data_IF_126390097373
#
_entry.id   IF_126390097373
#
_cell.length_a   1.000
_cell.length_b   1.000
_cell.length_c   1.000
_cell.angle_alpha   90.00
_cell.angle_beta   90.00
_cell.angle_gamma   90.00
#
_symmetry.space_group_name_H-M   'P 1'
#
loop_
_entity.id
_entity.type
_entity.pdbx_description
1 polymer ?
#
# COMPACT_ATOMS: atom_id res chain seq x y z
N UNK A 1 -16.01 31.72 -25.49
CA UNK A 1 -15.60 30.59 -26.26
C UNK A 1 -14.88 29.44 -25.10
N UNK A 2 -15.29 28.47 -24.99
CA UNK A 2 -15.52 27.32 -23.92
C UNK A 2 -14.56 26.10 -24.57
N UNK A 3 -13.21 26.11 -23.72
CA UNK A 3 -12.17 24.96 -23.75
C UNK A 3 -12.78 23.99 -22.53
N UNK A 4 -12.72 22.44 -22.81
CA UNK A 4 -13.19 21.62 -21.86
C UNK A 4 -11.79 21.51 -21.06
N UNK A 5 -11.84 21.30 -20.09
CA UNK A 5 -10.26 20.89 -19.39
C UNK A 5 -10.41 19.23 -19.26
N UNK A 6 -9.17 18.34 -20.10
CA UNK A 6 -8.79 17.11 -20.27
C UNK A 6 -9.10 15.92 -19.10
N UNK A 7 -9.81 15.31 -19.45
CA UNK A 7 -9.84 14.07 -18.01
C UNK A 7 -8.53 13.40 -17.20
N UNK A 8 -8.18 13.54 -16.35
CA UNK A 8 -7.37 12.49 -16.11
C UNK A 8 -7.46 11.32 -16.07
N UNK A 9 -6.81 10.51 -16.46
CA UNK A 9 -6.14 9.05 -16.74
C UNK A 9 -6.21 8.45 -15.73
N UNK A 10 -7.29 7.46 -15.37
CA UNK A 10 -6.69 6.42 -14.25
C UNK A 10 -6.52 5.41 -14.70
N UNK A 11 -5.24 4.09 -13.99
CA UNK A 11 -5.17 3.31 -14.32
C UNK A 11 -5.27 2.30 -13.05
N UNK A 12 -5.50 0.79 -13.61
CA UNK A 12 -5.53 -0.05 -12.53
C UNK A 12 -6.12 -1.30 -12.97
N UNK A 13 -5.84 -2.30 -12.37
CA UNK A 13 -5.98 -3.83 -13.17
C UNK A 13 -6.13 -4.86 -11.89
N UNK A 14 -6.86 -5.72 -12.06
CA UNK A 14 -7.15 -6.62 -11.35
C UNK A 14 -7.25 -8.33 -11.71
N UNK A 15 -6.25 -9.42 -11.21
CA UNK A 15 -6.19 -10.53 -11.75
C UNK A 15 -7.31 -11.21 -11.37
N UNK A 16 -8.06 -12.16 -12.80
CA UNK A 16 -8.96 -13.13 -12.21
C UNK A 16 -8.58 -14.10 -11.23
N UNK A 17 -9.64 -14.48 -10.68
CA UNK A 17 -9.09 -15.91 -9.92
C UNK A 17 -10.21 -17.13 -10.56
N UNK A 18 -8.96 -18.47 -10.79
CA UNK A 18 -9.80 -19.51 -11.11
C UNK A 18 -10.52 -20.51 -9.87
N UNK A 19 -11.76 -20.31 -9.91
CA UNK A 19 -13.01 -20.64 -9.22
C UNK A 19 -14.20 -21.66 -9.88
N UNK A 20 -13.54 -22.96 -10.29
CA UNK A 20 -14.70 -24.36 -10.44
C UNK A 20 -13.84 -25.63 -10.04
N UNK A 21 -14.72 -26.62 -9.24
CA UNK A 21 -14.49 -27.98 -9.65
C UNK A 21 -14.11 -28.15 -7.99
N UNK A 22 -15.06 -27.59 -6.56
CA UNK A 22 -15.30 -28.10 -5.63
C UNK A 22 -16.79 -28.13 -5.12
N UNK A 23 -17.47 -28.39 -5.79
CA UNK A 23 -18.34 -29.38 -5.62
C UNK A 23 -18.60 -30.43 -5.83
N UNK A 24 -19.90 -31.29 -4.90
CA UNK A 24 -19.60 -32.88 -5.66
C UNK A 24 -18.74 -34.00 -4.62
N UNK A 25 -19.07 -33.70 -3.44
CA UNK A 25 -18.08 -34.70 -2.62
C UNK A 25 -19.04 -34.86 -1.09
N UNK A 26 -19.66 -33.84 -0.88
CA UNK A 26 -20.44 -33.90 0.75
C UNK A 26 -22.31 -33.87 0.87
N UNK A 27 -22.49 -35.42 0.51
CA UNK A 27 -23.39 -36.07 0.61
C UNK A 27 -23.16 -37.73 0.76
N UNK A 28 -23.68 -37.99 2.16
CA UNK A 28 -23.83 -39.00 2.97
C UNK A 28 -22.88 -39.46 4.11
N UNK A 29 -23.59 -38.55 4.99
CA UNK A 29 -23.28 -39.10 6.72
C UNK A 29 -24.53 -37.84 7.30
N UNK A 30 -25.73 -38.64 7.01
CA UNK A 30 -26.97 -37.99 8.62
C UNK A 30 -27.81 -39.23 8.89
N UNK A 31 -26.87 -39.66 10.12
CA UNK A 31 -27.12 -40.76 11.03
C UNK A 31 -26.32 -40.48 12.33
N UNK A 32 -27.52 -40.89 13.36
CA UNK A 32 -26.63 -41.07 14.78
C UNK A 32 -25.80 -39.78 14.92
N UNK A 33 -25.95 -38.46 15.92
CA UNK A 33 -25.64 -38.74 17.14
C UNK A 33 -26.42 -37.58 18.03
N UNK A 34 -27.48 -38.00 19.11
CA UNK A 34 -28.73 -37.78 19.42
C UNK A 34 -27.61 -37.64 21.19
N UNK A 35 -27.38 -36.39 21.29
CA UNK A 35 -26.26 -36.29 22.65
C UNK A 35 -26.94 -35.42 23.38
N UNK A 36 -26.77 -35.54 24.51
CA UNK A 36 -27.88 -34.29 25.84
C UNK A 36 -26.61 -32.94 25.54
N UNK A 37 -27.59 -31.84 25.29
CA UNK A 37 -27.12 -30.69 25.26
C UNK A 37 -27.02 -30.24 27.00
N UNK A 38 -25.89 -30.37 27.72
CA UNK A 38 -25.93 -29.57 29.06
C UNK A 38 -26.09 -28.20 28.48
N UNK A 39 -26.65 -26.90 29.02
CA UNK A 39 -26.60 -25.74 27.81
C UNK A 39 -25.17 -25.39 29.70
N UNK A 40 -24.24 -24.85 28.70
CA UNK A 40 -23.06 -24.23 29.62
C UNK A 40 -23.56 -22.84 29.89
N UNK A 41 -23.02 -21.62 30.92
CA UNK A 41 -23.63 -20.54 31.35
C UNK A 41 -22.80 -20.09 30.51
N UNK A 42 -24.13 -18.80 30.03
CA UNK A 42 -23.58 -17.75 29.14
C UNK A 42 -22.93 -16.84 30.27
N UNK A 43 -21.57 -16.95 29.47
CA UNK A 43 -20.37 -15.65 29.59
C UNK A 43 -21.28 -14.69 28.63
N UNK A 44 -21.31 -13.89 29.29
CA UNK A 44 -21.78 -12.01 28.95
C UNK A 44 -20.83 -11.99 26.98
N UNK A 45 -21.15 -11.91 26.40
CA UNK A 45 -21.07 -11.45 25.35
C UNK A 45 -20.50 -10.51 25.59
N UNK A 46 -18.92 -10.20 25.29
CA UNK A 46 -18.21 -9.16 25.46
C UNK A 46 -18.12 -8.74 23.68
N UNK A 47 -19.23 -8.05 23.79
CA UNK A 47 -19.34 -7.35 22.05
C UNK A 47 -18.53 -6.76 21.28
N UNK A 48 -17.75 -7.05 20.35
CA UNK A 48 -16.25 -6.86 20.03
C UNK A 48 -17.10 -5.95 19.17
N UNK A 49 -16.81 -4.14 19.26
CA UNK A 49 -16.84 -3.14 18.71
C UNK A 49 -16.46 -3.93 16.96
N UNK A 50 -17.62 -3.85 16.37
CA UNK A 50 -17.25 -4.58 15.00
C UNK A 50 -15.76 -3.51 14.49
N UNK A 51 -14.70 -4.40 14.29
CA UNK A 51 -13.53 -3.75 14.31
C UNK A 51 -13.61 -3.29 12.49
N UNK A 52 -13.60 -1.22 12.85
CA UNK A 52 -13.92 -1.21 11.35
C UNK A 52 -12.88 -1.33 10.38
N UNK A 53 -13.53 -2.43 9.41
CA UNK A 53 -12.01 -2.57 8.94
C UNK A 53 -12.77 -1.89 7.09
N UNK A 54 -11.84 -1.32 6.09
CA UNK A 54 -12.80 -0.27 5.35
C UNK A 54 -11.68 -1.68 4.04
N UNK A 55 -12.59 -1.74 3.17
CA UNK A 55 -12.36 -2.64 1.98
C UNK A 55 -11.64 -1.71 0.91
N UNK A 56 -11.24 0.20 1.13
CA UNK A 56 -10.99 0.64 0.12
C UNK A 56 -10.47 1.74 1.07
N UNK A 57 -9.37 2.60 0.73
CA UNK A 57 -8.39 3.04 0.88
C UNK A 57 -7.95 4.53 -0.03
N UNK A 58 -8.12 6.21 0.58
CA UNK A 58 -7.67 6.77 -0.32
C UNK A 58 -5.82 7.60 0.70
N UNK A 59 -5.33 7.87 -0.81
CA UNK A 59 -4.23 8.97 0.10
C UNK A 59 -4.32 10.41 -1.57
N UNK A 60 -4.90 11.77 -1.02
CA UNK A 60 -4.72 13.06 -2.39
C UNK A 60 -3.22 12.49 -2.69
N UNK A 61 -2.88 13.17 -3.66
CA UNK A 61 -1.84 13.37 -4.43
C UNK A 61 -1.74 14.92 -5.25
N UNK A 62 -0.95 15.69 -5.19
CA UNK A 62 -0.45 16.63 -5.54
C UNK A 62 0.89 16.82 -6.46
N UNK A 63 0.87 17.27 -7.52
CA UNK A 63 2.35 17.29 -8.69
C UNK A 63 2.64 18.76 -7.85
N UNK A 64 4.43 18.50 -7.50
CA UNK A 64 5.22 19.68 -6.62
C UNK A 64 5.91 19.96 -8.04
N UNK A 65 5.76 21.84 -7.44
CA UNK A 65 5.94 22.82 -8.29
C UNK A 65 7.70 22.67 -8.89
N UNK A 66 8.02 22.52 -8.19
CA UNK A 66 10.00 22.64 -8.31
C UNK A 66 10.58 21.36 -9.42
N UNK A 67 10.18 20.26 -8.63
CA UNK A 67 10.70 19.16 -9.16
C UNK A 67 9.73 18.14 -10.42
N UNK A 68 8.22 18.32 -10.28
CA UNK A 68 7.15 18.12 -10.89
C UNK A 68 7.00 16.35 -10.87
N UNK A 69 7.91 16.13 -9.59
CA UNK A 69 6.94 14.73 -8.87
C UNK A 69 6.05 14.74 -8.45
N UNK A 70 4.97 13.66 -7.62
CA UNK A 70 3.87 13.55 -7.23
C UNK A 70 4.48 13.19 -5.89
N UNK A 71 3.84 13.89 -5.08
CA UNK A 71 3.97 13.97 -3.46
C UNK A 71 2.34 13.26 -3.21
N UNK A 72 2.54 12.52 -1.68
CA UNK A 72 1.65 12.27 -0.49
C UNK A 72 2.12 12.85 0.45
N UNK A 73 0.91 12.58 1.59
CA UNK A 73 1.01 13.16 2.93
C UNK A 73 0.74 11.69 3.15
N UNK A 74 1.53 10.95 4.35
CA UNK A 74 1.05 9.64 5.20
C UNK A 74 1.04 10.14 6.63
N UNK A 75 -0.20 10.03 7.19
CA UNK A 75 0.18 9.64 8.82
C UNK A 75 1.16 8.52 9.03
N UNK A 76 2.29 8.68 9.85
CA UNK A 76 2.33 7.69 10.84
C UNK A 76 3.23 8.35 12.22
N UNK A 77 3.52 7.50 12.84
CA UNK A 77 4.53 7.24 14.26
C UNK A 77 3.64 7.49 15.33
N UNK A 78 3.97 7.58 17.19
CA UNK A 78 3.56 7.58 17.75
C UNK A 78 3.59 8.90 18.66
N UNK A 79 3.45 9.96 19.10
CA UNK A 79 2.09 10.91 18.66
C UNK A 79 2.17 10.30 16.77
N UNK A 80 1.33 10.74 16.24
CA UNK A 80 0.57 11.00 14.79
C UNK A 80 1.11 11.85 14.19
N UNK A 81 2.01 11.92 13.15
CA UNK A 81 2.95 13.17 12.45
C UNK A 81 1.98 12.59 11.12
N UNK A 82 1.92 13.65 9.89
CA UNK A 82 1.83 14.13 8.45
C UNK A 82 3.39 14.15 8.60
N UNK A 83 3.87 12.73 7.02
CA UNK A 83 5.51 13.19 6.51
C UNK A 83 4.65 13.05 4.97
N UNK A 84 5.51 13.93 4.12
CA UNK A 84 5.55 14.11 2.54
C UNK A 84 6.14 12.71 2.56
N UNK A 85 5.50 12.03 1.45
CA UNK A 85 6.36 10.50 0.44
C UNK A 85 6.22 11.01 -1.43
N UNK A 86 7.12 11.06 -1.93
CA UNK A 86 7.50 10.73 -2.98
C UNK A 86 6.43 9.95 -3.43
N UNK A 87 5.27 9.84 -4.48
CA UNK A 87 5.24 8.97 -4.86
C UNK A 87 6.16 8.02 -6.27
N UNK A 88 6.61 6.92 -5.77
CA UNK A 88 7.53 6.02 -6.42
C UNK A 88 5.94 4.62 -7.28
N UNK A 89 6.05 4.74 -8.18
CA UNK A 89 5.35 3.59 -8.79
C UNK A 89 6.00 2.23 -8.69
N UNK A 90 7.37 2.02 -8.81
CA UNK A 90 8.43 0.63 -9.03
C UNK A 90 8.98 1.07 -7.84
N UNK A 91 8.16 1.57 -6.60
CA UNK A 91 8.85 1.71 -5.45
C UNK A 91 8.67 0.41 -4.40
N UNK A 92 10.08 0.13 -3.92
CA UNK A 92 10.46 -0.73 -2.94
C UNK A 92 9.30 -1.39 -1.82
N UNK A 93 9.21 -0.52 -0.98
CA UNK A 93 8.34 -0.48 0.67
C UNK A 93 8.32 1.32 0.18
N UNK A 94 7.56 1.26 1.85
CA UNK A 94 7.82 3.34 2.29
C UNK A 94 8.86 3.31 2.32
N UNK A 95 9.95 4.33 2.16
CA UNK A 95 10.58 4.67 2.75
C UNK A 95 11.12 5.47 3.75
N UNK A 96 11.47 6.01 4.73
CA UNK A 96 11.18 7.29 5.27
C UNK A 96 12.97 8.03 6.14
N UNK A 97 12.98 9.19 5.76
CA UNK A 97 14.04 9.59 6.21
C UNK A 97 14.12 9.79 7.57
N UNK A 98 14.86 8.49 8.54
CA UNK A 98 15.09 8.01 9.72
C UNK A 98 16.02 9.17 10.90
N UNK A 99 16.06 10.18 10.30
CA UNK A 99 17.38 10.94 10.72
C UNK A 99 17.16 11.33 11.67
N UNK A 100 17.57 11.64 12.59
CA UNK A 100 18.10 12.19 14.13
C UNK A 100 16.61 12.57 15.21
N UNK A 101 15.60 13.34 14.25
CA UNK A 101 14.82 13.48 14.70
C UNK A 101 13.21 12.45 13.97
N UNK A 102 13.53 11.25 14.26
CA UNK A 102 12.60 10.09 14.29
C UNK A 102 11.95 10.27 15.38
N UNK A 103 10.79 10.82 16.22
CA UNK A 103 10.58 10.29 17.44
C UNK A 103 9.21 9.94 17.07
N UNK A 104 9.09 8.13 17.78
CA UNK A 104 7.83 7.59 18.06
C UNK A 104 8.21 6.57 19.33
N UNK A 105 7.23 6.31 19.86
CA UNK A 105 6.67 5.60 20.51
C UNK A 105 6.52 4.01 20.34
N UNK A 106 5.85 3.82 18.81
CA UNK A 106 5.48 2.80 18.32
C UNK A 106 6.56 2.07 17.33
N UNK A 107 8.08 2.79 17.66
CA UNK A 107 9.02 2.09 16.66
C UNK A 107 9.46 1.16 17.09
N UNK A 108 9.71 0.09 16.18
CA UNK A 108 10.55 -0.85 16.39
C UNK A 108 11.53 -1.59 14.99
N UNK A 109 12.75 -1.56 15.18
CA UNK A 109 13.56 -2.87 14.23
C UNK A 109 12.90 -3.90 14.38
N UNK A 110 12.90 -4.16 13.68
CA UNK A 110 12.90 -6.44 13.40
C UNK A 110 14.34 -6.55 13.95
N UNK A 111 14.45 -7.83 14.39
CA UNK A 111 15.80 -8.10 14.85
C UNK A 111 15.72 -9.53 13.36
N UNK A 112 17.02 -9.56 13.15
CA UNK A 112 17.95 -10.70 12.51
C UNK A 112 17.26 -11.60 12.10
N UNK A 113 17.44 -12.43 11.14
CA UNK A 113 16.17 -13.46 10.84
C UNK A 113 14.88 -13.47 11.42
N UNK A 114 13.84 -12.32 11.77
CA UNK A 114 12.48 -12.42 12.42
C UNK A 114 11.83 -12.73 10.59
N UNK A 115 10.55 -13.00 11.31
CA UNK A 115 9.59 -13.27 10.15
C UNK A 115 8.85 -11.94 9.60
N UNK A 116 9.21 -10.79 9.91
CA UNK A 116 9.27 -9.78 9.41
C UNK A 116 10.78 -9.36 8.29
N UNK A 117 11.39 -9.36 8.38
CA UNK A 117 12.46 -9.96 7.50
C UNK A 117 12.93 -10.73 6.80
N UNK A 118 12.18 -12.01 6.72
CA UNK A 118 11.31 -13.36 5.60
C UNK A 118 10.03 -12.74 5.19
N UNK A 119 9.38 -11.60 5.60
CA UNK A 119 8.77 -10.70 4.78
C UNK A 119 9.07 -9.94 4.19
N UNK A 120 9.95 -9.24 4.30
CA UNK A 120 10.73 -8.28 3.41
C UNK A 120 11.98 -9.09 2.31
N UNK A 121 11.80 -10.25 2.09
CA UNK A 121 12.87 -10.73 1.52
C UNK A 121 14.62 -10.32 1.54
N UNK A 122 14.70 -10.28 2.84
CA UNK A 122 16.11 -9.83 3.36
C UNK A 122 16.86 -10.78 3.92
N UNK A 123 17.73 -11.81 4.03
CA UNK A 123 18.84 -12.77 4.14
C UNK A 123 19.83 -11.32 5.32
N UNK A 124 19.79 -10.07 4.87
CA UNK A 124 21.26 -9.23 5.45
C UNK A 124 20.96 -8.97 6.70
N UNK A 125 21.58 -9.40 7.67
CA UNK A 125 21.77 -8.50 8.91
C UNK A 125 22.32 -7.41 9.06
N UNK A 126 21.54 -6.14 9.79
CA UNK A 126 22.07 -4.73 10.18
C UNK A 126 23.04 -4.60 11.46
N UNK A 127 24.07 -3.95 11.08
CA UNK A 127 24.81 -3.44 12.35
C UNK A 127 25.19 -2.04 12.41
N UNK A 128 25.20 -1.77 13.35
CA UNK A 128 25.29 0.11 13.27
C UNK A 128 26.32 0.54 14.06
N UNK A 129 27.68 0.73 14.05
CA UNK A 129 28.34 1.24 15.12
C UNK A 129 28.06 2.78 15.69
N UNK A 130 27.11 3.22 16.29
CA UNK A 130 27.08 3.96 16.69
C UNK A 130 25.59 4.06 18.00
N UNK A 131 25.01 5.31 18.22
CA UNK A 131 24.38 5.39 19.34
C UNK A 131 22.85 4.69 18.96
N UNK A 132 22.42 3.40 19.80
CA UNK A 132 21.07 2.86 19.26
C UNK A 132 19.82 4.11 19.10
N UNK A 133 19.39 4.23 17.71
CA UNK A 133 18.38 4.85 17.51
C UNK A 133 17.73 4.88 16.10
N UNK A 134 16.21 4.81 15.85
CA UNK A 134 15.59 4.85 14.32
C UNK A 134 16.86 4.91 13.32
N UNK A 135 17.04 3.61 12.34
CA UNK A 135 17.75 3.65 11.30
C UNK A 135 18.77 2.91 11.75
N UNK A 136 19.37 2.60 13.21
CA UNK A 136 20.45 2.33 13.95
C UNK A 136 20.60 1.65 14.98
N UNK A 137 20.81 0.37 14.79
CA UNK A 137 20.86 -1.28 15.66
C UNK A 137 21.70 -1.88 15.29
N UNK A 138 22.01 -2.88 16.35
CA UNK A 138 22.66 -4.13 15.78
C UNK A 138 21.33 -5.45 15.92
N UNK A 139 22.06 -6.11 15.03
CA UNK A 139 21.45 -7.61 14.77
C UNK A 139 19.89 -7.04 14.07
N UNK A 140 19.96 -6.02 13.35
CA UNK A 140 17.88 -5.97 12.94
C UNK A 140 18.38 -6.68 11.35
N UNK A 141 17.52 -5.78 10.77
CA UNK A 141 17.60 -6.32 8.82
C UNK A 141 17.62 -5.26 8.07
N UNK A 142 18.76 -5.80 7.44
CA UNK A 142 19.37 -4.81 6.21
C UNK A 142 18.82 -4.81 4.43
N UNK A 143 18.20 -3.90 4.32
CA UNK A 143 16.90 -3.47 2.66
C UNK A 143 18.25 -2.73 1.96
N UNK A 144 18.12 -3.65 0.78
CA UNK A 144 19.05 -2.27 -0.34
C UNK A 144 18.14 -1.13 -0.73
N UNK A 145 18.26 0.08 -0.48
CA UNK A 145 16.95 1.37 -0.60
C UNK A 145 18.19 2.10 -1.98
N UNK A 146 17.24 1.65 -2.97
CA UNK A 146 17.86 2.79 -3.94
C UNK A 146 17.10 3.82 -4.85
N UNK A 147 17.45 5.31 -4.78
CA UNK A 147 16.74 6.33 -5.31
C UNK A 147 16.93 6.35 -6.69
N UNK A 148 15.38 6.74 -7.00
CA UNK A 148 15.47 6.14 -8.38
C UNK A 148 15.22 7.67 -9.12
N UNK A 149 15.64 8.57 -8.55
CA UNK A 149 16.03 9.74 -9.10
C UNK A 149 17.61 10.28 -9.38
N UNK A 150 18.83 9.48 -8.90
CA UNK A 150 19.96 9.33 -8.88
C UNK A 150 20.54 7.95 -8.85
N UNK A 151 19.85 7.09 -8.82
CA UNK A 151 20.56 5.86 -9.44
C UNK A 151 21.30 4.98 -8.02
N UNK A 152 21.86 5.80 -6.56
CA UNK A 152 22.20 5.77 -5.66
C UNK A 152 21.44 4.57 -5.28
N UNK A 153 22.41 3.47 -4.53
CA UNK A 153 22.24 2.89 -3.36
C UNK A 153 22.62 2.32 -1.96
N UNK A 154 21.79 2.50 -1.18
CA UNK A 154 22.12 2.56 0.36
C UNK A 154 21.66 1.36 0.88
N UNK A 155 22.50 1.05 1.82
CA UNK A 155 21.86 -0.58 3.08
C UNK A 155 20.95 0.46 3.99
N UNK A 156 19.73 0.01 4.11
CA UNK A 156 18.98 0.74 4.82
C UNK A 156 18.39 -0.15 6.30
N UNK A 157 18.39 -0.07 7.29
CA UNK A 157 17.66 -0.59 8.34
C UNK A 157 16.02 -0.93 8.07
N UNK A 158 15.83 -2.13 8.09
CA UNK A 158 14.37 -2.52 8.14
C UNK A 158 13.72 -2.33 9.35
N UNK A 159 12.44 -1.11 9.30
CA UNK A 159 11.84 -0.26 10.58
C UNK A 159 10.36 -0.81 10.32
N UNK A 160 9.64 -0.84 11.45
CA UNK A 160 8.24 -1.18 11.97
C UNK A 160 7.28 0.30 13.15
N UNK A 161 6.57 0.82 12.35
CA UNK A 161 6.03 1.50 12.90
C UNK A 161 4.47 2.26 12.43
N UNK A 162 3.54 2.86 13.54
CA UNK A 162 2.40 2.84 12.63
C UNK A 162 2.33 3.62 11.33
N UNK A 163 1.47 3.04 10.66
CA UNK A 163 0.92 4.27 9.55
C UNK A 163 -0.44 4.27 9.57
N UNK A 164 -1.47 5.20 9.53
CA UNK A 164 -2.54 6.13 9.11
C UNK A 164 -2.68 6.31 7.79
N UNK A 165 -4.21 5.79 7.69
CA UNK A 165 -4.68 6.57 6.00
C UNK A 165 -5.92 6.31 6.11
N UNK A 166 -6.26 7.49 5.50
CA UNK A 166 -8.08 7.49 5.47
C UNK A 166 -8.65 6.64 4.35
N UNK A 167 -9.46 6.15 5.10
CA UNK A 167 -10.48 5.08 4.22
C UNK A 167 -11.43 5.85 3.72
N UNK A 168 -12.05 5.39 2.46
CA UNK A 168 -13.17 5.79 1.33
C UNK A 168 -14.37 5.04 1.55
N UNK A 169 -15.58 5.68 1.07
CA UNK A 169 -16.83 5.44 0.71
C UNK A 169 -16.73 5.39 -1.19
N UNK A 170 -15.49 6.04 -1.66
CA UNK A 170 -15.88 6.68 -3.11
C UNK A 170 -15.20 7.99 -2.93
N UNK A 171 -16.75 9.02 -2.63
CA UNK A 171 -16.50 10.11 -3.03
C UNK A 171 -15.98 11.15 -1.62
N UNK A 172 -15.80 11.00 -0.67
CA UNK A 172 -14.87 11.62 0.12
C UNK A 172 -14.14 10.35 1.28
N UNK A 173 -13.22 11.46 2.05
CA UNK A 173 -11.90 10.80 2.61
C UNK A 173 -13.13 10.43 3.90
N UNK A 174 -12.96 9.45 4.31
CA UNK A 174 -13.69 8.79 5.73
C UNK A 174 -12.54 9.07 7.09
N UNK A 175 -12.87 8.32 7.92
CA UNK A 175 -11.46 8.01 9.08
C UNK A 175 -10.47 7.91 8.67
N UNK A 176 -10.04 8.08 9.48
CA UNK A 176 -8.51 7.60 9.73
C UNK A 176 -8.36 5.80 10.58
N UNK A 177 -7.74 4.87 9.52
CA UNK A 177 -7.44 3.55 9.98
C UNK A 177 -6.13 3.27 10.13
N UNK A 178 -5.68 2.60 11.04
CA UNK A 178 -4.40 2.02 11.24
C UNK A 178 -4.21 0.97 11.04
N UNK A 179 -2.91 0.42 10.15
CA UNK A 179 -1.79 -0.77 10.49
C UNK A 179 -0.62 -0.13 11.31
N UNK A 180 -0.74 -1.04 12.21
CA UNK A 180 -0.13 -0.76 13.82
C UNK A 180 1.98 -1.29 13.79
N UNK A 181 1.70 -2.14 12.27
CA UNK A 181 3.36 -2.58 12.68
C UNK A 181 3.44 -2.76 10.84
N UNK A 182 3.42 -1.68 10.47
CA UNK A 182 3.76 -1.08 8.75
C UNK A 182 5.35 -1.19 8.65
N UNK A 183 5.81 -2.21 8.01
CA UNK A 183 7.33 -2.28 7.44
C UNK A 183 7.64 -1.14 6.96
N UNK A 184 8.89 -0.53 6.87
CA UNK A 184 9.61 0.51 6.17
C UNK A 184 10.64 0.12 6.14
N UNK A 185 11.52 0.79 5.07
CA UNK A 185 13.10 1.57 5.25
C UNK A 185 13.40 2.82 5.76
N UNK A 186 13.96 2.31 6.35
CA UNK A 186 14.81 3.51 7.32
C UNK A 186 16.18 4.03 7.01
N UNK A 187 15.73 4.96 5.73
CA UNK A 187 17.13 5.57 5.13
C UNK A 187 16.31 6.50 3.98
N UNK A 188 17.25 7.13 3.20
CA UNK A 188 16.86 7.50 1.89
C UNK A 188 17.06 7.03 0.85
N UNK A 189 16.26 6.35 0.31
CA UNK A 189 16.14 5.33 -1.13
C UNK A 189 15.00 4.43 -0.81
N UNK A 190 15.24 4.23 -2.37
CA UNK A 190 12.98 3.53 -2.48
C UNK A 190 13.55 2.81 -4.46
N UNK A 191 13.79 0.89 -4.06
CA UNK A 191 13.44 0.32 -5.18
C UNK A 191 12.41 -0.67 -5.52
N UNK A 192 11.87 -1.44 -6.07
CA UNK A 192 10.89 -2.57 -6.08
C UNK A 192 10.94 -4.06 -4.80
N UNK A 193 9.88 -4.28 -4.28
CA UNK A 193 10.13 -5.43 -2.76
C UNK A 193 8.28 -5.83 -2.42
N UNK A 194 8.78 -6.99 -1.40
CA UNK A 194 7.20 -7.54 -0.80
C UNK A 194 6.47 -6.41 0.06
N UNK A 195 7.16 -5.85 0.79
CA UNK A 195 6.69 -5.00 1.63
C UNK A 195 5.90 -3.48 1.08
N UNK A 196 5.71 -3.61 -0.22
CA UNK A 196 4.68 -2.27 -0.49
C UNK A 196 3.56 -2.03 -0.31
N UNK A 197 3.49 -0.50 -0.67
CA UNK A 197 2.78 -0.13 0.23
C UNK A 197 1.11 -0.72 -0.32
N UNK A 198 0.62 -1.04 -1.53
CA UNK A 198 -0.54 -1.98 -1.60
C UNK A 198 -0.13 -2.84 -1.50
N UNK A 199 0.77 -3.96 -1.38
CA UNK A 199 0.72 -5.27 -0.78
C UNK A 199 0.06 -4.93 0.66
N UNK A 200 0.86 -4.37 1.35
CA UNK A 200 1.15 -4.30 2.98
C UNK A 200 -0.69 -4.10 3.73
N UNK A 201 -1.02 -2.74 3.06
CA UNK A 201 -2.48 -2.44 3.33
C UNK A 201 -3.71 -3.69 2.84
N UNK A 202 -3.59 -4.24 1.70
CA UNK A 202 -4.28 -4.98 1.16
C UNK A 202 -4.49 -6.46 2.17
N UNK A 203 -3.05 -6.63 2.43
CA UNK A 203 -3.11 -7.97 3.53
C UNK A 203 -3.66 -7.67 4.76
N UNK A 204 -3.48 -6.55 5.38
CA UNK A 204 -4.00 -5.79 6.75
C UNK A 204 -5.28 -5.59 6.79
N UNK A 205 -6.34 -5.66 5.76
CA UNK A 205 -7.48 -4.82 5.28
C UNK A 205 -8.43 -6.19 5.06
N UNK A 206 -7.73 -6.68 4.51
CA UNK A 206 -8.57 -8.12 3.92
C UNK A 206 -9.11 -7.54 2.33
N UNK A 207 -8.22 -6.93 1.44
CA UNK A 207 -9.16 -6.74 -0.42
C UNK A 207 -8.17 -7.07 -0.87
N UNK A 208 -7.76 -7.30 -2.41
CA UNK A 208 -7.02 -7.80 -3.33
C UNK A 208 -6.20 -6.71 -3.28
N UNK A 209 -4.63 -6.63 -3.52
CA UNK A 209 -3.54 -6.50 -4.27
C UNK A 209 -3.69 -5.41 -5.01
N UNK A 210 -4.92 -4.22 -5.38
CA UNK A 210 -5.41 -3.60 -6.05
C UNK A 210 -4.88 -1.95 -5.85
N UNK A 211 -4.50 -1.17 -6.42
CA UNK A 211 -4.93 0.28 -6.37
C UNK A 211 -4.86 1.01 -8.16
N UNK A 212 -5.52 2.10 -7.57
CA UNK A 212 -5.79 3.12 -8.76
C UNK A 212 -4.97 4.35 -8.86
N UNK A 213 -4.43 5.02 -10.03
CA UNK A 213 -3.93 6.17 -9.72
C UNK A 213 -4.30 7.44 -10.80
N UNK A 214 -4.89 8.58 -10.47
CA UNK A 214 -5.07 9.72 -10.62
C UNK A 214 -4.32 10.69 -10.49
N UNK A 215 -2.85 10.87 -11.60
CA UNK A 215 -2.26 11.90 -11.62
C UNK A 215 -2.81 12.93 -12.01
N UNK A 216 -2.23 14.39 -11.12
CA UNK A 216 -2.89 15.37 -11.90
C UNK A 216 -1.91 16.19 -12.58
N UNK A 217 -2.31 16.84 -14.15
CA UNK A 217 -1.70 17.09 -14.73
C UNK A 217 -1.00 18.43 -14.65
N UNK A 218 -1.58 19.46 -14.25
CA UNK A 218 -0.56 20.81 -13.41
C UNK A 218 -0.43 20.46 -12.10
N UNK A 219 0.74 21.16 -11.66
CA UNK A 219 1.35 21.43 -10.85
C UNK A 219 0.63 22.37 -9.95
N UNK A 220 0.17 21.76 -8.56
CA UNK A 220 -0.53 22.79 -7.57
C UNK A 220 -0.17 22.97 -6.19
N UNK A 221 -0.16 23.75 -5.36
CA UNK A 221 -0.11 23.69 -3.71
C UNK A 221 -1.17 22.91 -2.66
N UNK A 222 -1.90 22.39 -3.36
CA UNK A 222 -3.17 21.61 -3.09
C UNK A 222 -3.47 20.55 -4.09
N UNK A 223 -3.64 18.97 -3.02
CA UNK A 223 -3.74 18.31 -3.66
C UNK A 223 -5.40 17.96 -4.60
N UNK A 224 -4.91 17.98 -5.66
CA UNK A 224 -6.06 17.46 -7.08
C UNK A 224 -5.80 15.91 -7.64
N UNK A 225 -5.59 15.26 -7.27
CA UNK A 225 -5.47 13.96 -7.60
C UNK A 225 -5.59 12.68 -6.46
N UNK A 226 -5.39 11.68 -6.83
CA UNK A 226 -5.81 10.38 -5.94
C UNK A 226 -5.13 9.22 -6.03
N UNK A 227 -4.57 8.22 -5.03
CA UNK A 227 -4.54 7.06 -5.18
C UNK A 227 -5.57 6.38 -4.54
N UNK A 228 -6.17 4.97 -4.91
CA UNK A 228 -7.06 4.29 -4.29
C UNK A 228 -6.61 3.41 -4.49
N UNK A 229 -6.86 2.54 -2.87
CA UNK A 229 -6.19 1.23 -2.78
C UNK A 229 -7.40 0.21 -2.64
N UNK A 230 -7.45 -0.94 -2.86
CA UNK A 230 -8.78 -1.59 -3.30
C UNK A 230 -9.68 -1.90 -4.55
N UNK A 231 -10.71 -2.02 -4.92
CA UNK A 231 -11.59 -2.55 -5.39
C UNK A 231 -12.44 -0.92 -6.15
N UNK A 232 -12.72 -0.99 -7.51
CA UNK A 232 -13.64 0.15 -7.52
C UNK A 232 -15.16 -0.28 -7.02
N UNK A 233 -16.26 0.66 -6.96
CA UNK A 233 -16.03 2.34 -7.57
C UNK A 233 -14.89 2.94 -7.33
N UNK A 234 -14.26 4.02 -7.86
CA UNK A 234 -13.39 4.72 -7.73
C UNK A 234 -14.22 6.12 -8.13
N UNK A 235 -14.76 7.35 -7.20
CA UNK A 235 -15.27 7.86 -7.47
C UNK A 235 -14.53 9.28 -7.06
N UNK A 236 -14.51 10.48 -8.72
CA UNK A 236 -14.15 11.87 -8.11
C UNK A 236 -15.21 12.52 -7.73
N UNK A 237 -14.84 14.00 -6.92
CA UNK A 237 -15.61 14.99 -6.91
C UNK A 237 -16.29 15.33 -8.36
N UNK A 238 -17.51 15.74 -8.63
CA UNK A 238 -18.26 15.72 -7.51
C UNK A 238 -19.21 14.33 -7.14
N UNK A 239 -18.61 13.50 -8.17
CA UNK A 239 -19.44 11.92 -7.61
C UNK A 239 -19.41 11.15 -8.72
N UNK A 240 -18.16 11.38 -9.83
CA UNK A 240 -18.01 10.85 -11.18
C UNK A 240 -17.15 9.58 -10.75
N UNK A 241 -17.81 8.16 -11.66
CA UNK A 241 -16.97 6.85 -11.46
C UNK A 241 -16.01 6.67 -12.40
N UNK A 242 -15.02 7.22 -12.64
CA UNK A 242 -14.36 6.72 -13.72
C UNK A 242 -13.58 5.01 -13.59
N UNK A 243 -14.20 4.84 -13.00
CA UNK A 243 -14.20 3.00 -12.96
C UNK A 243 -14.80 2.47 -14.64
N UNK A 244 -16.04 3.10 -14.72
CA UNK A 244 -16.50 2.48 -15.95
C UNK A 244 -15.83 2.75 -17.65
N UNK A 245 -14.81 3.72 -17.37
CA UNK A 245 -14.03 4.03 -18.27
C UNK A 245 -12.54 3.21 -18.87
N UNK A 246 -12.27 2.26 -17.85
CA UNK A 246 -11.17 1.69 -17.57
C UNK A 246 -10.78 0.53 -18.93
N UNK A 247 -9.68 1.07 -19.34
CA UNK A 247 -9.29 -0.28 -20.23
C UNK A 247 -8.47 -0.93 -19.72
N UNK A 248 -8.13 -2.44 -20.20
CA UNK A 248 -7.41 -3.14 -19.98
C UNK A 248 -6.63 -4.15 -20.65
N UNK A 249 -5.12 -4.11 -20.16
CA UNK A 249 -4.24 -4.99 -21.27
C UNK A 249 -3.06 -6.05 -19.96
N UNK A 250 -3.06 -7.16 -20.64
CA UNK A 250 -1.65 -8.17 -19.55
C UNK A 250 -1.27 -6.87 -19.07
N UNK A 251 -0.78 -7.24 -17.97
CA UNK A 251 0.12 -6.53 -16.65
C UNK A 251 1.36 -7.45 -16.62
N UNK A 252 2.79 -7.41 -16.83
CA UNK A 252 3.50 -8.14 -16.32
C UNK A 252 4.51 -7.30 -15.01
N UNK A 253 5.12 -7.78 -14.50
CA UNK A 253 6.24 -7.65 -13.32
C UNK A 253 7.29 -8.20 -13.78
N UNK A 254 8.41 -7.12 -13.37
CA UNK A 254 9.84 -7.61 -13.68
C UNK A 254 10.29 -8.34 -12.30
N UNK A 255 11.46 -8.91 -12.29
CA UNK A 255 12.48 -9.55 -10.99
C UNK A 255 12.45 -8.39 -9.81
N UNK A 256 12.64 -7.32 -10.70
CA UNK A 256 13.27 -5.97 -10.26
C UNK A 256 12.14 -5.13 -9.47
N UNK A 257 10.26 -6.14 -9.64
CA UNK A 257 9.40 -5.46 -8.85
C UNK A 257 8.52 -4.35 -10.42
N UNK A 258 9.35 -4.17 -11.20
CA UNK A 258 8.64 -2.89 -12.27
C UNK A 258 7.49 -3.17 -13.20
N UNK A 259 6.65 -2.51 -13.28
CA UNK A 259 5.37 -2.31 -14.06
C UNK A 259 5.50 -2.91 -15.52
N UNK A 260 5.17 -3.10 -16.42
CA UNK A 260 5.54 -3.33 -17.39
C UNK A 260 4.17 -3.94 -18.44
N UNK A 261 3.64 -3.39 -19.06
CA UNK A 261 2.67 -3.77 -20.40
C UNK A 261 3.61 -3.81 -21.97
N UNK A 262 2.82 -4.88 -22.04
CA UNK A 262 3.66 -4.56 -24.02
C UNK A 262 2.59 -4.09 -25.02
N UNK A 263 3.14 -3.34 -25.72
CA UNK A 263 3.11 -2.82 -26.96
C UNK A 263 2.63 -3.38 -28.19
N UNK A 264 1.94 -3.51 -28.61
CA UNK A 264 1.96 -4.14 -30.15
C UNK A 264 2.36 -2.89 -31.54
N UNK A 265 1.94 -1.69 -30.93
CA UNK A 265 1.90 -0.73 -32.05
C UNK A 265 1.61 0.85 -31.23
N UNK A 266 2.90 1.24 -32.21
CA UNK A 266 2.84 3.29 -31.49
C UNK A 266 2.15 3.95 -33.16
N UNK A 267 1.04 4.71 -32.90
CA UNK A 267 0.52 5.32 -34.51
C UNK A 267 0.14 6.86 -33.88
N UNK A 268 0.64 7.74 -35.15
CA UNK A 268 0.73 8.89 -34.93
C UNK A 268 -0.31 9.88 -36.25
N UNK A 269 -1.11 10.17 -35.56
CA UNK A 269 -2.08 10.70 -37.24
C UNK A 269 -2.42 9.48 -37.59
N UNK A 270 -2.52 8.96 -37.68
CA UNK A 270 -2.97 7.17 -37.88
C UNK A 270 -2.22 6.74 -38.93
N UNK A 271 -0.93 7.08 -38.73
CA UNK A 271 0.38 6.13 -39.56
C UNK A 271 0.50 5.41 -38.78
N UNK A 272 1.37 4.21 -38.79
CA UNK A 272 2.14 3.46 -37.73
C UNK A 272 3.43 3.32 -38.32
#
# INVERSE_FOLDING_TARGET
LTHPFPLASCLGYRMASFLHLFHIFFLISTSFFLVTQSKPPQRTAFNPRTAFNPNKLVLPIQKDQATHLFITNIHKRNPLKQVPFVVHLNGQFLWVACEQSYLSSTYHAPLCHSTQCARANTPYCHTCNSTPRPGCHNNTCGLMATNPMTHQAAMAELAQDVLSIQSTKGSKPGPLVRVPRFLFACIAGLGHAPISLPNQLASHFGFPPKFALCLPSSASNVPNGAIFFGDGPYLMLPGIDISSQLRFTPLTISPEGQYYITLTSIRINNKQ
#
